data_IF_689979996683
#
_entry.id   IF_689979996683
#
_cell.length_a   1.000
_cell.length_b   1.000
_cell.length_c   1.000
_cell.angle_alpha   90.00
_cell.angle_beta   90.00
_cell.angle_gamma   90.00
#
_symmetry.space_group_name_H-M   'P 1'
#
loop_
_entity.id
_entity.type
_entity.pdbx_description
1 polymer ?
#
# COMPACT_ATOMS: atom_id res chain seq x y z
N UNK A 1 5.62 -0.95 -26.01
CA UNK A 1 5.66 -1.02 -24.69
C UNK A 1 4.32 -0.99 -23.77
N UNK A 2 3.27 -1.64 -23.77
CA UNK A 2 1.95 -0.96 -23.14
C UNK A 2 2.34 -0.29 -22.05
N UNK A 3 1.86 0.84 -21.66
CA UNK A 3 1.75 1.05 -19.91
C UNK A 3 0.90 0.18 -19.36
N UNK A 4 1.14 -0.26 -18.83
CA UNK A 4 0.72 -1.14 -17.96
C UNK A 4 0.21 -0.49 -16.62
N UNK A 5 -1.21 0.26 -16.39
CA UNK A 5 -1.72 1.10 -15.50
C UNK A 5 -2.48 -0.05 -14.58
N UNK A 6 -2.32 -0.11 -13.39
CA UNK A 6 -3.49 -0.75 -12.00
C UNK A 6 -4.34 -0.16 -11.99
N UNK A 7 -6.15 -0.29 -12.33
CA UNK A 7 -6.61 0.61 -11.26
C UNK A 7 -6.73 0.36 -10.09
N UNK A 8 -7.00 1.65 -9.33
CA UNK A 8 -7.58 1.63 -7.70
C UNK A 8 -8.65 1.00 -7.29
N UNK A 9 -9.63 0.55 -8.31
CA UNK A 9 -10.72 -0.31 -8.35
C UNK A 9 -11.52 1.03 -7.62
N UNK A 10 -11.07 2.10 -7.46
CA UNK A 10 -11.91 2.96 -7.17
C UNK A 10 -12.63 3.56 -8.92
N UNK A 11 -13.77 4.19 -9.27
CA UNK A 11 -14.02 4.40 -10.29
C UNK A 11 -13.76 5.76 -10.26
N UNK A 12 -14.13 6.35 -9.74
CA UNK A 12 -14.23 7.99 -9.60
C UNK A 12 -12.68 8.33 -9.44
N UNK A 13 -12.02 7.71 -8.44
CA UNK A 13 -10.11 7.97 -8.43
C UNK A 13 -9.74 8.12 -9.73
N UNK A 14 -9.85 6.53 -10.45
CA UNK A 14 -9.33 6.52 -11.47
C UNK A 14 -9.79 7.54 -12.55
N UNK A 15 -10.96 7.99 -12.88
CA UNK A 15 -11.48 9.44 -13.30
C UNK A 15 -10.62 10.24 -13.14
N UNK A 16 -10.64 10.70 -11.89
CA UNK A 16 -10.08 11.99 -11.35
C UNK A 16 -8.71 12.20 -11.41
N UNK A 17 -7.75 10.89 -11.19
CA UNK A 17 -6.51 11.13 -11.15
C UNK A 17 -5.69 10.83 -12.79
N UNK A 18 -6.45 9.88 -13.21
CA UNK A 18 -6.57 9.86 -14.86
C UNK A 18 -5.45 8.42 -15.16
N UNK A 19 -4.47 8.08 -14.25
CA UNK A 19 -3.24 7.19 -14.19
C UNK A 19 -2.99 6.97 -12.74
N UNK A 20 -3.25 6.18 -11.49
CA UNK A 20 -3.23 5.89 -10.71
C UNK A 20 -1.99 5.13 -10.16
N UNK A 21 -1.59 3.73 -10.80
CA UNK A 21 -0.63 3.17 -10.42
C UNK A 21 0.30 3.02 -11.64
N UNK A 22 1.03 3.75 -11.78
CA UNK A 22 2.04 3.41 -12.70
C UNK A 22 3.50 2.30 -12.57
N UNK A 23 3.38 1.63 -13.49
CA UNK A 23 4.84 0.99 -13.31
C UNK A 23 5.99 1.59 -13.18
N UNK A 24 6.64 1.28 -11.86
CA UNK A 24 8.41 1.62 -11.72
C UNK A 24 7.97 3.29 -10.63
N UNK A 25 7.08 3.29 -10.65
CA UNK A 25 6.90 4.69 -9.47
C UNK A 25 6.62 4.47 -8.22
N UNK A 26 7.37 5.40 -7.60
CA UNK A 26 6.16 5.26 -6.31
C UNK A 26 4.80 6.17 -6.34
N UNK A 27 4.32 5.71 -5.74
CA UNK A 27 2.43 6.04 -5.22
C UNK A 27 2.86 6.33 -3.60
N UNK A 28 2.17 7.53 -3.24
CA UNK A 28 2.36 8.11 -1.75
C UNK A 28 0.49 7.80 -1.66
N UNK A 29 0.11 7.64 -0.48
CA UNK A 29 -0.87 7.71 0.63
C UNK A 29 -0.72 8.36 1.66
N UNK A 30 -0.59 9.65 2.00
CA UNK A 30 -0.51 10.40 3.40
C UNK A 30 -1.61 10.25 4.39
N UNK A 31 -1.68 9.90 5.70
CA UNK A 31 -2.66 9.98 6.05
C UNK A 31 -2.71 11.00 7.25
N UNK A 32 -3.37 12.41 7.88
CA UNK A 32 -3.24 12.92 8.48
C UNK A 32 -3.58 12.48 9.90
N UNK A 33 -2.81 12.90 10.50
CA UNK A 33 -2.26 12.22 12.04
C UNK A 33 -4.26 12.76 12.55
N UNK A 34 -5.06 13.11 12.77
CA UNK A 34 -6.02 12.63 13.15
C UNK A 34 -7.18 12.18 12.19
N UNK A 35 -6.58 11.41 11.65
CA UNK A 35 -7.66 10.74 10.70
C UNK A 35 -8.27 9.03 11.47
N UNK A 36 -9.18 8.68 11.62
CA UNK A 36 -10.38 7.58 12.25
C UNK A 36 -10.13 6.46 10.96
N UNK A 37 -10.08 6.87 10.07
CA UNK A 37 -10.23 6.09 8.95
C UNK A 37 -9.38 4.67 9.10
N UNK A 38 -9.61 4.08 9.13
CA UNK A 38 -8.50 2.35 8.86
C UNK A 38 -7.74 2.57 7.83
N UNK A 39 -6.21 2.11 7.67
CA UNK A 39 -5.82 2.21 6.36
C UNK A 39 -6.18 1.41 5.55
N UNK A 40 -6.77 0.04 6.47
CA UNK A 40 -7.08 -1.12 5.31
C UNK A 40 -7.99 -0.67 4.62
N UNK A 41 -9.05 -0.10 5.13
CA UNK A 41 -10.48 0.55 4.18
C UNK A 41 -9.60 0.81 2.84
N UNK A 42 -8.69 2.13 3.17
CA UNK A 42 -8.44 2.58 1.94
C UNK A 42 -7.77 1.80 0.63
N UNK A 43 -7.02 1.02 0.88
CA UNK A 43 -6.06 0.05 -0.11
C UNK A 43 -7.00 -1.40 -0.33
N UNK A 44 -7.69 -1.75 0.70
CA UNK A 44 -8.59 -3.35 0.43
C UNK A 44 -9.45 -3.14 -0.73
N UNK A 45 -9.76 -1.98 -1.57
CA UNK A 45 -10.55 -2.07 -3.12
C UNK A 45 -9.57 -2.49 -3.60
N UNK A 46 -8.44 -1.39 -3.78
CA UNK A 46 -7.40 -2.07 -4.65
C UNK A 46 -6.56 -3.22 -4.71
N UNK A 47 -6.19 -3.44 -3.43
CA UNK A 47 -5.74 -5.35 -3.17
C UNK A 47 -6.61 -6.35 -3.83
N UNK A 48 -8.22 -6.24 -3.45
CA UNK A 48 -8.71 -6.97 -3.90
C UNK A 48 -9.08 -7.09 -5.35
N UNK A 49 -9.44 -5.98 -6.09
CA UNK A 49 -9.20 -5.97 -7.49
C UNK A 49 -8.04 -6.61 -7.89
N UNK A 50 -6.42 -6.45 -7.56
CA UNK A 50 -5.28 -6.92 -8.35
C UNK A 50 -5.32 -8.18 -7.94
N UNK A 51 -5.51 -8.94 -6.83
CA UNK A 51 -5.59 -10.42 -6.53
C UNK A 51 -7.08 -11.24 -7.22
N UNK A 52 -7.71 -10.60 -7.54
CA UNK A 52 -8.85 -11.03 -7.69
C UNK A 52 -8.62 -11.21 -9.94
N UNK A 53 -7.97 -9.92 -9.88
CA UNK A 53 -7.68 -9.97 -11.72
C UNK A 53 -6.33 -11.34 -11.82
N UNK A 54 -5.74 -12.28 -10.93
CA UNK A 54 -4.29 -13.42 -10.79
C UNK A 54 -3.54 -12.57 -10.79
N UNK A 55 -2.74 -11.51 -10.58
CA UNK A 55 -2.11 -10.70 -9.55
C UNK A 55 -1.81 -10.94 -8.75
N UNK A 56 -0.02 -10.34 -8.23
CA UNK A 56 -0.01 -10.46 -7.24
C UNK A 56 0.67 -9.50 -6.19
N UNK A 57 0.75 -9.93 -4.61
CA UNK A 57 0.58 -8.44 -3.80
C UNK A 57 1.54 -8.72 -2.98
N UNK A 58 2.27 -7.77 -2.44
CA UNK A 58 3.38 -7.90 -1.23
C UNK A 58 2.66 -6.70 -0.34
N UNK A 59 2.17 -7.00 0.92
CA UNK A 59 2.32 -6.16 1.74
C UNK A 59 2.73 -5.91 2.95
N UNK A 60 4.08 -4.83 3.09
CA UNK A 60 4.20 -4.23 4.58
C UNK A 60 3.12 -3.48 5.14
N UNK A 61 2.84 -4.34 6.50
CA UNK A 61 1.68 -3.35 6.76
C UNK A 61 1.80 -2.12 7.16
N UNK A 62 0.95 -0.71 7.36
CA UNK A 62 1.21 0.67 8.26
C UNK A 62 1.47 0.06 9.33
N UNK A 63 1.75 1.26 10.31
CA UNK A 63 1.72 0.77 11.66
C UNK A 63 0.27 1.38 12.12
N UNK A 64 0.59 0.30 13.27
CA UNK A 64 -0.93 -0.30 13.96
C UNK A 64 -1.67 -1.10 13.20
N UNK A 65 -1.18 -1.77 11.97
CA UNK A 65 -2.08 -2.85 11.41
C UNK A 65 -1.01 -4.40 11.63
N UNK A 66 -1.73 -5.13 12.13
CA UNK A 66 -1.17 -6.36 12.09
C UNK A 66 -1.65 -7.10 10.54
N UNK A 67 -0.16 -8.30 10.19
CA UNK A 67 -0.83 -8.82 9.20
C UNK A 67 -1.91 -9.85 9.49
N UNK A 68 -2.02 -10.03 10.34
CA UNK A 68 -3.73 -11.01 10.62
C UNK A 68 -5.11 -9.79 10.13
N UNK A 69 -5.16 -8.36 10.69
CA UNK A 69 -5.77 -8.16 10.73
C UNK A 69 -6.14 -7.32 8.81
N UNK A 70 -5.34 -6.95 8.42
CA UNK A 70 -5.06 -7.17 6.81
C UNK A 70 -5.59 -8.64 6.05
N UNK A 71 -5.08 -9.77 6.47
CA UNK A 71 -5.71 -10.49 6.07
C UNK A 71 -6.96 -11.30 5.91
N UNK A 72 -7.41 -10.86 7.68
CA UNK A 72 -9.40 -11.20 7.42
C UNK A 72 -9.69 -9.87 6.87
N UNK A 73 -9.66 -8.29 6.66
CA UNK A 73 -10.19 -7.67 5.78
C UNK A 73 -10.31 -8.15 4.42
N UNK A 74 -9.22 -8.81 3.51
CA UNK A 74 -9.22 -9.09 2.60
C UNK A 74 -10.05 -10.43 1.96
N UNK A 75 -10.07 -11.54 2.79
CA UNK A 75 -11.04 -12.68 2.83
C UNK A 75 -12.58 -12.64 1.95
N UNK A 76 -13.28 -11.78 2.81
CA UNK A 76 -14.14 -11.99 2.37
C UNK A 76 -14.56 -11.12 0.72
N UNK A 77 -13.41 -10.62 0.29
CA UNK A 77 -13.83 -10.02 -1.15
C UNK A 77 -12.60 -10.30 -1.81
N UNK A 78 -12.08 -11.60 -1.73
CA UNK A 78 -10.99 -11.87 -2.59
C UNK A 78 -10.99 -13.75 -2.64
N UNK A 79 -11.22 -14.24 -3.96
CA UNK A 79 -10.94 -15.50 -4.49
C UNK A 79 -10.36 -16.18 -3.10
N UNK A 80 -10.59 -16.97 -2.41
CA UNK A 80 -9.41 -18.17 -1.91
C UNK A 80 -8.61 -18.47 -2.67
N UNK A 81 -8.39 -19.25 -3.45
CA UNK A 81 -7.08 -19.40 -4.55
C UNK A 81 -6.20 -18.05 -4.85
N UNK A 82 -6.97 -17.12 -5.01
CA UNK A 82 -6.08 -15.59 -5.34
C UNK A 82 -5.29 -15.56 -4.09
N UNK A 83 -5.99 -15.45 -2.63
CA UNK A 83 -5.60 -15.19 -1.45
C UNK A 83 -4.46 -16.11 -1.15
N UNK A 84 -4.85 -17.38 -1.39
CA UNK A 84 -3.44 -18.09 -0.94
C UNK A 84 -2.48 -18.08 -1.88
N UNK A 85 -3.05 -18.30 -3.15
CA UNK A 85 -1.40 -17.90 -3.86
C UNK A 85 -0.58 -17.09 -4.19
N UNK A 86 -0.99 -15.91 -4.23
CA UNK A 86 -0.82 -14.24 -4.94
C UNK A 86 -0.64 -13.63 -3.38
N UNK A 87 -0.74 -13.48 -2.13
CA UNK A 87 -0.75 -12.50 -1.11
C UNK A 87 0.54 -13.17 -0.36
N UNK A 88 1.45 -12.01 -0.02
CA UNK A 88 1.97 -12.54 0.94
C UNK A 88 2.24 -10.87 1.78
N UNK A 89 2.11 -11.27 3.14
CA UNK A 89 2.17 -10.34 4.18
C UNK A 89 3.32 -10.12 5.12
N UNK A 90 4.01 -8.97 5.46
CA UNK A 90 4.95 -8.81 6.35
C UNK A 90 4.54 -9.01 7.98
N UNK A 91 5.08 -9.81 8.74
CA UNK A 91 4.88 -9.83 10.03
C UNK A 91 6.04 -9.42 10.99
N UNK A 92 6.31 -8.91 12.29
CA UNK A 92 7.45 -9.03 12.89
C UNK A 92 7.00 -10.06 13.98
N UNK A 93 8.49 -11.60 14.04
CA UNK A 93 8.46 -12.36 15.21
C UNK A 93 8.19 -11.65 16.11
N UNK A 94 8.69 -10.81 16.71
CA UNK A 94 8.22 -10.35 18.38
C UNK A 94 6.83 -10.19 18.42
N UNK A 95 5.88 -9.59 17.72
CA UNK A 95 4.70 -9.52 17.69
C UNK A 95 3.33 -10.36 17.22
N UNK A 96 3.82 -11.30 16.33
CA UNK A 96 2.87 -12.25 15.72
C UNK A 96 2.79 -13.09 16.98
N UNK A 97 0.73 -12.78 17.12
CA UNK A 97 0.33 -13.75 18.10
C UNK A 97 -0.07 -15.09 17.20
N UNK A 98 -0.53 -14.70 16.33
CA UNK A 98 -1.19 -15.77 15.07
C UNK A 98 -0.19 -15.82 13.83
N UNK A 99 0.38 -17.26 13.41
CA UNK A 99 0.69 -17.03 12.04
C UNK A 99 -0.54 -16.84 10.95
N UNK A 100 -0.10 -16.06 10.47
CA UNK A 100 -0.79 -16.03 8.68
C UNK A 100 -0.01 -16.80 8.06
N UNK A 101 0.37 -18.29 8.27
CA UNK A 101 1.27 -18.91 7.21
C UNK A 101 0.58 -19.86 6.41
N UNK A 102 0.02 -19.86 4.83
CA UNK A 102 2.04 -19.61 4.75
C UNK A 102 2.22 -18.07 3.68
N UNK A 103 1.69 -17.52 4.51
CA UNK A 103 1.67 -15.99 3.47
C UNK A 103 2.38 -14.86 4.44
N UNK A 104 2.74 -15.50 5.69
CA UNK A 104 3.65 -14.61 6.43
C UNK A 104 5.16 -14.02 5.58
N UNK A 105 5.57 -13.18 5.87
CA UNK A 105 7.17 -12.83 5.59
C UNK A 105 7.58 -12.20 7.22
N UNK A 106 8.36 -13.02 7.90
CA UNK A 106 8.64 -12.93 9.22
C UNK A 106 9.74 -12.19 9.27
N UNK A 107 9.96 -10.90 9.96
CA UNK A 107 10.78 -9.75 9.50
C UNK A 107 11.90 -10.09 11.06
N UNK A 108 12.48 -9.90 11.42
CA UNK A 108 13.21 -10.36 12.79
C UNK A 108 12.93 -8.97 13.84
N UNK A 109 12.92 -7.35 12.72
CA UNK A 109 13.24 -6.14 13.43
C UNK A 109 14.46 -5.96 14.06
N UNK A 110 15.84 -6.32 13.33
CA UNK A 110 17.19 -5.94 13.67
C UNK A 110 17.37 -5.41 13.16
N UNK A 111 17.55 -5.77 11.78
CA UNK A 111 18.77 -5.19 10.73
C UNK A 111 17.54 -4.83 9.55
N UNK A 112 16.74 -3.85 8.90
CA UNK A 112 16.57 -3.23 7.83
C UNK A 112 16.63 -3.33 6.87
N UNK A 113 18.47 -3.81 6.63
CA UNK A 113 18.94 -4.28 5.46
C UNK A 113 18.55 -5.65 5.01
N UNK A 114 18.65 -6.59 6.41
CA UNK A 114 18.23 -8.13 6.16
C UNK A 114 16.99 -8.65 5.88
N UNK A 115 16.17 -7.40 6.77
CA UNK A 115 14.72 -7.95 6.68
C UNK A 115 14.21 -7.28 5.25
N UNK A 116 14.59 -6.66 4.86
CA UNK A 116 14.05 -5.82 3.51
C UNK A 116 14.71 -6.74 2.16
N UNK A 117 15.35 -7.58 2.12
CA UNK A 117 15.79 -8.67 1.77
C UNK A 117 14.91 -9.61 1.77
N UNK A 118 14.92 -9.92 2.74
CA UNK A 118 13.41 -10.42 2.97
C UNK A 118 11.92 -10.80 1.94
N UNK A 119 11.87 -9.40 2.28
CA UNK A 119 10.77 -8.35 0.95
C UNK A 119 10.66 -8.61 0.02
N UNK A 120 12.35 -7.65 -0.71
CA UNK A 120 12.71 -7.90 -1.77
C UNK A 120 12.67 -9.16 -2.79
N UNK A 121 13.18 -10.42 -2.04
CA UNK A 121 13.09 -11.97 -2.47
C UNK A 121 11.69 -12.18 -2.66
N UNK A 122 10.87 -11.85 -1.60
CA UNK A 122 8.97 -12.40 -2.03
C UNK A 122 8.68 -11.82 -3.45
N UNK A 123 9.27 -10.74 -3.54
CA UNK A 123 8.68 -9.77 -4.97
C UNK A 123 8.99 -10.49 -5.96
N UNK A 124 10.19 -10.68 -5.93
CA UNK A 124 11.28 -11.30 -7.16
C UNK A 124 11.03 -13.14 -7.16
N UNK A 125 10.47 -13.57 -6.43
CA UNK A 125 9.86 -14.74 -6.32
C UNK A 125 8.20 -15.19 -7.47
N UNK A 126 7.63 -13.83 -6.71
CA UNK A 126 6.35 -13.43 -7.70
C UNK A 126 6.43 -12.89 -8.99
N UNK A 127 7.29 -12.43 -9.22
CA UNK A 127 7.64 -11.53 -10.66
C UNK A 127 8.11 -13.06 -11.57
N UNK A 128 8.91 -13.48 -10.78
CA UNK A 128 10.07 -15.22 -12.00
C UNK A 128 8.30 -15.40 -11.72
N UNK A 129 7.64 -16.09 -10.98
CA UNK A 129 6.34 -17.09 -11.21
C UNK A 129 5.74 -17.08 -12.22
N UNK A 130 5.03 -15.32 -12.13
CA UNK A 130 3.84 -15.16 -13.11
C UNK A 130 4.40 -14.43 -14.01
N UNK A 131 5.07 -13.95 -14.44
CA UNK A 131 6.30 -12.85 -15.54
C UNK A 131 5.53 -11.63 -15.06
N UNK A 132 4.91 -11.10 -14.20
CA UNK A 132 4.18 -10.04 -14.35
C UNK A 132 4.76 -9.14 -13.25
N UNK A 133 4.56 -7.94 -13.33
CA UNK A 133 4.71 -6.61 -12.18
C UNK A 133 3.98 -7.29 -10.69
N UNK A 134 4.31 -7.46 -9.60
CA UNK A 134 3.98 -7.26 -8.48
C UNK A 134 3.42 -5.77 -8.35
N UNK A 135 2.40 -6.17 -7.17
CA UNK A 135 2.05 -4.82 -6.61
C UNK A 135 2.13 -5.22 -5.39
N UNK A 136 3.01 -4.11 -4.39
CA UNK A 136 3.30 -3.92 -3.76
C UNK A 136 2.94 -2.15 -2.99
N UNK A 137 2.86 -3.35 -1.07
CA UNK A 137 2.83 -2.19 -0.29
C UNK A 137 3.29 -1.78 0.67
N UNK A 138 3.60 -0.61 0.92
CA UNK A 138 4.47 -0.11 2.52
C UNK A 138 4.14 0.81 3.33
N UNK A 139 3.99 0.21 4.40
CA UNK A 139 4.20 1.45 5.60
C UNK A 139 5.48 1.80 6.01
N UNK A 140 5.54 2.53 5.47
CA UNK A 140 7.16 3.10 5.84
C UNK A 140 7.04 3.40 7.53
N UNK A 141 6.09 4.62 7.52
CA UNK A 141 5.83 4.86 8.54
C UNK A 141 5.97 3.41 10.00
N UNK A 142 5.23 2.33 9.78
CA UNK A 142 6.02 0.99 10.00
C UNK A 142 7.59 0.88 10.62
N UNK A 143 8.14 0.96 9.12
CA UNK A 143 9.63 0.73 9.22
C UNK A 143 10.41 1.92 10.04
N UNK A 144 9.86 3.24 10.27
CA UNK A 144 10.28 3.90 11.07
C UNK A 144 10.59 3.84 12.52
N UNK A 145 9.36 3.28 12.76
CA UNK A 145 8.85 2.88 13.70
C UNK A 145 9.81 2.07 14.79
N UNK A 146 10.15 0.80 13.87
CA UNK A 146 10.75 -0.33 14.66
C UNK A 146 12.49 0.07 14.33
N UNK A 147 12.46 0.31 12.78
CA UNK A 147 14.41 0.69 12.70
C UNK A 147 14.60 2.27 12.88
N UNK A 148 14.00 3.13 12.92
CA UNK A 148 14.39 4.28 12.95
C UNK A 148 14.71 5.49 11.63
N UNK A 149 14.51 6.36 11.78
CA UNK A 149 14.71 7.51 10.66
C UNK A 149 15.66 7.07 9.97
N UNK A 150 17.09 6.84 10.13
CA UNK A 150 18.43 6.87 9.38
C UNK A 150 18.63 5.98 8.53
N UNK A 151 18.13 4.37 9.48
CA UNK A 151 18.06 3.24 8.71
C UNK A 151 17.18 3.44 7.19
N UNK A 152 16.00 4.23 7.33
CA UNK A 152 15.00 3.80 6.48
C UNK A 152 15.77 4.94 5.44
N UNK A 153 16.08 6.16 5.33
CA UNK A 153 16.52 6.91 4.74
C UNK A 153 17.82 6.17 3.99
N UNK A 154 18.62 5.34 4.43
CA UNK A 154 19.66 4.45 3.76
C UNK A 154 19.12 3.46 3.08
N UNK A 155 17.90 2.90 2.83
CA UNK A 155 17.44 1.94 2.17
C UNK A 155 16.78 2.56 0.78
N UNK A 156 16.10 4.01 0.64
CA UNK A 156 15.22 4.69 0.07
C UNK A 156 15.80 4.31 -1.38
N UNK A 157 17.10 4.65 -1.84
CA UNK A 157 17.39 4.57 -2.89
C UNK A 157 17.52 3.06 -3.34
N UNK A 158 18.01 2.18 -2.71
CA UNK A 158 17.82 1.08 -3.24
C UNK A 158 16.76 0.26 -3.72
N UNK A 159 15.55 0.96 -2.75
CA UNK A 159 13.89 0.31 -2.65
C UNK A 159 13.75 0.85 -4.40
N UNK A 160 13.93 2.35 -4.35
CA UNK A 160 13.34 3.07 -5.16
C UNK A 160 14.02 2.63 -6.55
N UNK A 161 15.34 1.91 -6.82
CA UNK A 161 15.56 1.58 -8.08
C UNK A 161 15.26 0.33 -7.97
N UNK A 162 14.71 -0.75 -7.24
CA UNK A 162 14.32 -1.89 -7.73
C UNK A 162 12.94 -1.63 -8.14
N UNK A 163 11.87 -0.72 -7.73
CA UNK A 163 10.47 -1.28 -8.31
C UNK A 163 11.12 -0.24 -9.85
N UNK A 164 11.83 0.52 -10.25
CA UNK A 164 11.99 1.31 -11.43
C UNK A 164 12.45 0.23 -12.35
N UNK A 165 13.42 -0.21 -11.81
CA UNK A 165 14.08 -1.73 -12.63
C UNK A 165 13.44 -2.75 -13.21
N UNK A 166 12.58 -3.18 -12.20
CA UNK A 166 11.86 -4.72 -12.08
C UNK A 166 10.41 -3.88 -12.72
N UNK A 167 9.86 -2.89 -12.80
CA UNK A 167 8.79 -2.15 -13.30
C UNK A 167 7.69 -2.33 -12.24
N UNK A 168 7.79 -2.83 -11.38
CA UNK A 168 7.16 -3.35 -9.53
C UNK A 168 5.93 -1.69 -9.94
N UNK A 169 4.69 -2.26 -9.26
CA UNK A 169 3.79 -1.20 -8.70
C UNK A 169 3.69 -0.83 -7.26
N UNK A 170 3.97 0.24 -6.64
CA UNK A 170 4.47 0.67 -5.26
C UNK A 170 3.59 1.89 -4.96
N UNK A 171 2.56 1.11 -3.83
CA UNK A 171 1.95 1.84 -2.94
C UNK A 171 2.35 2.13 -1.26
N UNK A 172 3.08 3.28 -1.18
CA UNK A 172 3.57 3.76 0.17
C UNK A 172 2.46 4.47 0.73
N UNK A 173 2.16 4.15 1.99
CA UNK A 173 1.66 4.77 3.04
C UNK A 173 2.24 5.07 4.18
N UNK A 174 1.74 6.19 4.88
CA UNK A 174 2.28 6.79 5.76
C UNK A 174 1.55 8.42 6.80
N UNK A 175 1.40 8.21 8.08
CA UNK A 175 1.13 9.34 8.71
C UNK A 175 2.03 10.56 8.40
N UNK A 176 1.21 11.89 8.57
CA UNK A 176 1.52 12.79 7.66
C UNK A 176 3.21 13.28 8.86
N UNK A 177 3.11 12.75 10.15
CA UNK A 177 3.92 13.26 11.07
C UNK A 177 5.32 12.18 11.11
N UNK A 178 5.20 11.28 10.29
CA UNK A 178 6.59 10.98 9.91
C UNK A 178 7.63 11.18 9.45
N UNK A 179 8.74 10.89 10.50
CA UNK A 179 9.79 12.01 10.13
C UNK A 179 10.78 11.90 8.46
N UNK A 180 10.47 11.06 7.81
CA UNK A 180 10.45 10.46 6.43
C UNK A 180 9.41 11.47 5.53
N UNK A 181 8.83 11.75 5.91
CA UNK A 181 8.01 12.27 5.05
C UNK A 181 8.12 13.12 4.11
N UNK A 182 8.82 13.70 4.06
CA UNK A 182 9.09 15.07 3.44
C UNK A 182 9.56 13.99 1.67
N UNK A 183 10.78 13.24 2.41
CA UNK A 183 11.80 12.74 0.80
C UNK A 183 10.60 11.43 0.65
N UNK A 184 9.82 11.21 1.69
CA UNK A 184 8.68 9.81 0.24
C UNK A 184 8.04 11.16 -0.70
N UNK A 185 7.39 12.27 -0.08
CA UNK A 185 6.51 13.52 -0.76
C UNK A 185 7.53 13.50 -2.09
N UNK A 186 8.58 13.79 -1.81
CA UNK A 186 9.77 14.60 -3.20
C UNK A 186 9.88 13.30 -3.83
N UNK A 187 9.65 12.09 -3.52
CA UNK A 187 10.10 10.63 -4.58
C UNK A 187 8.74 10.63 -5.31
N UNK A 188 7.48 10.53 -4.71
CA UNK A 188 6.42 10.00 -5.35
C UNK A 188 6.17 10.90 -6.40
N UNK A 189 5.40 9.80 -7.77
CA UNK A 189 5.39 10.34 -9.14
C UNK A 189 3.74 10.38 -8.81
N UNK A 190 3.00 10.13 -8.01
CA UNK A 190 1.44 9.94 -7.47
C UNK A 190 1.68 10.71 -5.87
N UNK A 191 0.44 11.46 -5.45
CA UNK A 191 0.63 11.84 -3.96
C UNK A 191 -0.85 12.54 -3.70
N UNK A 192 -1.11 11.65 -2.88
CA UNK A 192 -2.69 11.74 -2.25
C UNK A 192 -2.41 11.92 -0.85
N UNK A 193 -3.49 12.73 -0.41
CA UNK A 193 -3.63 12.90 1.18
C UNK A 193 -4.72 12.54 1.92
N UNK A 194 -5.38 12.28 3.46
CA UNK A 194 -6.60 12.06 3.46
C UNK A 194 -6.77 12.14 4.59
N UNK A 195 -7.90 13.17 4.45
CA UNK A 195 -8.06 14.29 5.79
C UNK A 195 -9.62 13.72 6.56
N UNK A 196 -9.72 14.38 7.79
CA UNK A 196 -10.69 14.09 8.24
C UNK A 196 -11.19 15.79 9.27
N UNK A 197 -12.61 16.04 8.90
CA UNK A 197 -12.72 17.64 9.18
C UNK A 197 -14.07 16.99 9.78
N UNK A 198 -14.79 17.41 10.71
CA UNK A 198 -15.81 16.73 11.62
C UNK A 198 -16.80 15.94 11.41
N UNK A 199 -15.73 15.08 11.43
CA UNK A 199 -16.02 13.51 10.92
C UNK A 199 -16.29 12.99 9.61
N UNK A 200 -16.19 13.67 8.52
CA UNK A 200 -16.32 13.43 7.84
C UNK A 200 -14.68 13.07 6.82
N UNK A 201 -14.70 12.18 5.85
CA UNK A 201 -13.25 12.00 5.22
C UNK A 201 -12.67 12.74 4.09
N UNK A 202 -12.09 13.24 3.84
CA UNK A 202 -11.27 13.97 2.37
C UNK A 202 -10.24 13.04 1.83
N UNK A 203 -10.24 13.22 0.64
CA UNK A 203 -9.52 12.82 -0.27
C UNK A 203 -8.85 14.08 -1.25
N UNK A 204 -7.50 14.59 -1.32
CA UNK A 204 -7.04 15.39 -2.07
C UNK A 204 -5.72 14.71 -2.94
N UNK A 205 -5.81 15.11 -3.97
CA UNK A 205 -4.71 15.06 -5.18
C UNK A 205 -3.41 16.08 -4.71
N UNK A 206 -2.22 15.92 -4.32
CA UNK A 206 -1.07 16.84 -4.60
C UNK A 206 -0.72 16.62 -5.48
N UNK A 207 -0.33 15.35 -6.24
CA UNK A 207 0.47 15.07 -7.52
C UNK A 207 -0.83 14.24 -7.81
N UNK A 208 -0.97 14.65 -9.00
CA UNK A 208 -1.59 15.67 -9.51
C UNK A 208 -2.73 16.23 -8.61
N UNK A 209 -2.85 17.56 -8.99
CA UNK A 209 -3.57 18.31 -8.33
C UNK A 209 -5.10 18.03 -8.12
N UNK A 210 -6.01 18.11 -7.09
CA UNK A 210 -7.56 17.34 -7.90
C UNK A 210 -8.19 18.96 -6.94
N UNK A 211 -9.43 18.64 -7.04
CA UNK A 211 -10.56 19.08 -5.77
C UNK A 211 -10.38 18.16 -4.46
N UNK A 212 -11.01 19.10 -3.35
CA UNK A 212 -10.98 18.15 -2.30
C UNK A 212 -12.18 17.48 -2.82
N UNK A 213 -11.95 15.97 -2.72
CA UNK A 213 -13.00 14.53 -2.66
C UNK A 213 -13.52 14.28 -1.39
N UNK A 214 -14.66 14.28 -1.33
CA UNK A 214 -15.48 13.70 0.37
C UNK A 214 -15.38 11.89 -0.48
N UNK A 215 -14.97 11.40 0.67
CA UNK A 215 -14.74 9.71 0.96
C UNK A 215 -16.24 9.13 1.33
N UNK A 216 -16.98 8.88 0.79
CA UNK A 216 -17.93 7.75 0.96
C UNK A 216 -17.75 6.40 1.09
N UNK A 217 -17.58 6.30 2.44
CA UNK A 217 -17.72 4.78 2.57
C UNK A 217 -19.04 3.63 2.46
N UNK A 218 -19.53 3.24 1.84
CA UNK A 218 -20.72 2.53 1.90
C UNK A 218 -20.25 1.09 2.67
N UNK A 219 -20.60 0.53 3.90
CA UNK A 219 -20.39 -0.69 4.42
C UNK A 219 -21.95 -1.32 4.24
N UNK A 220 -21.71 -1.64 3.03
CA UNK A 220 -22.60 -2.66 2.67
C UNK A 220 -22.01 -3.96 2.08
N UNK A 221 -22.19 -5.22 1.46
CA UNK A 221 -21.96 -6.27 1.12
C UNK A 221 -21.25 -6.17 0.14
N UNK A 222 -21.10 -5.22 -0.25
CA UNK A 222 -19.97 -4.48 -1.85
C UNK A 222 -19.45 -3.21 -1.15
N UNK A 223 -18.48 -3.37 -0.82
CA UNK A 223 -17.87 -2.04 -0.35
C UNK A 223 -17.25 -0.98 -1.66
N UNK A 224 -18.03 -0.46 -1.58
CA UNK A 224 -17.59 0.98 -2.73
C UNK A 224 -17.41 2.02 -2.35
N UNK A 225 -16.11 2.47 -2.70
CA UNK A 225 -15.83 3.26 -2.14
C UNK A 225 -16.19 4.55 -3.32
N UNK A 226 -17.23 5.74 -2.70
CA UNK A 226 -17.09 6.88 -3.58
C UNK A 226 -16.88 8.01 -3.53
N UNK A 227 -16.33 8.51 -4.62
CA UNK A 227 -15.55 10.05 -3.85
C UNK A 227 -16.49 11.35 -4.85
N UNK A 228 -17.05 12.39 -4.35
CA UNK A 228 -17.64 13.35 -4.53
C UNK A 228 -16.33 15.04 -4.25
N UNK A 229 -16.57 15.75 -5.32
CA UNK A 229 -16.46 16.73 -5.40
C UNK A 229 -16.85 17.75 -4.16
N UNK A 230 -16.16 18.27 -3.60
CA UNK A 230 -16.66 19.32 -2.47
C UNK A 230 -16.62 20.76 -3.35
N UNK A 231 -17.83 21.02 -3.26
CA UNK A 231 -18.23 22.56 -3.77
C UNK A 231 -18.09 23.68 -3.12
#
# INVERSE_FOLDING_TARGET
HGNYYYSSGIQDLDRIVGIMFSKGCYNLLEIERDVTLPPERLFRVTVSNVLNQGDCVVILPPQGLSALTVWNSLEPFVYKDALNRNLKIVDFKATVVEKVEPHAILFEGKSLREDMLCFWNAITDFRIKHNRPVFTIVGFDTLEYVYGKEEVLKILGADLSRVRNFGDIRLNIIRSECNIAESLRSLAGVHLIVRELCGAFFLQGIKPKTPLLNIDVHIDEETEIRLTPVL
#
